data_IF_589456758234
#
_entry.id   IF_589456758234
#
_cell.length_a   1.000
_cell.length_b   1.000
_cell.length_c   1.000
_cell.angle_alpha   90.00
_cell.angle_beta   90.00
_cell.angle_gamma   90.00
#
_symmetry.space_group_name_H-M   'P 1'
#
loop_
_entity.id
_entity.type
_entity.pdbx_description
1 polymer ?
#
# COMPACT_ATOMS: atom_id res chain seq x y z
N UNK A 1 41.95 11.32 -40.05
CA UNK A 1 41.16 12.62 -40.94
C UNK A 1 40.08 12.78 -39.86
N UNK A 2 40.69 13.41 -38.81
CA UNK A 2 39.85 14.26 -37.85
C UNK A 2 38.59 15.08 -38.31
N UNK A 3 37.23 15.62 -37.62
CA UNK A 3 37.80 16.24 -36.44
C UNK A 3 36.53 15.95 -35.69
N UNK A 4 36.31 16.03 -34.11
CA UNK A 4 36.51 17.30 -33.28
C UNK A 4 35.51 17.82 -32.70
N UNK A 5 35.18 18.21 -31.36
CA UNK A 5 34.33 18.98 -30.70
C UNK A 5 33.88 18.32 -29.24
N UNK A 6 34.61 18.94 -28.22
CA UNK A 6 34.66 20.36 -27.67
C UNK A 6 33.43 21.01 -27.17
N UNK A 7 32.86 20.57 -25.90
CA UNK A 7 31.98 22.00 -24.97
C UNK A 7 31.98 21.52 -23.69
N UNK A 8 32.31 22.15 -22.83
CA UNK A 8 31.62 22.81 -22.01
C UNK A 8 30.69 23.63 -21.83
N UNK A 9 30.17 23.77 -20.81
CA UNK A 9 29.87 24.20 -19.46
C UNK A 9 29.36 24.73 -18.46
N UNK A 10 28.66 24.42 -17.59
CA UNK A 10 27.72 25.50 -16.73
C UNK A 10 26.24 25.57 -16.43
N UNK A 11 25.38 25.37 -15.64
CA UNK A 11 24.31 25.44 -15.33
C UNK A 11 23.71 25.25 -14.36
N UNK A 12 24.25 26.25 -13.11
CA UNK A 12 24.00 26.62 -12.20
C UNK A 12 22.23 27.35 -11.98
N UNK A 13 21.51 27.35 -12.21
CA UNK A 13 20.14 27.85 -11.97
C UNK A 13 19.36 27.77 -10.98
N UNK A 14 20.19 28.36 -9.85
CA UNK A 14 18.89 28.76 -8.63
C UNK A 14 18.12 29.88 -9.58
N UNK A 15 16.20 29.25 -9.48
CA UNK A 15 15.40 30.31 -9.61
C UNK A 15 14.67 30.87 -8.54
N UNK A 16 15.49 31.97 -7.89
CA UNK A 16 14.31 32.36 -7.04
C UNK A 16 13.78 34.05 -7.18
N UNK A 17 12.48 33.19 -7.45
CA UNK A 17 11.80 34.57 -7.75
C UNK A 17 11.02 35.28 -6.46
N UNK A 18 11.21 36.51 -5.61
CA UNK A 18 10.72 37.86 -5.39
C UNK A 18 9.32 37.34 -5.00
N UNK A 19 9.11 37.54 -3.52
CA UNK A 19 7.98 38.70 -2.63
C UNK A 19 7.21 39.83 -3.35
N UNK A 20 5.95 39.47 -2.94
CA UNK A 20 5.19 40.33 -3.35
C UNK A 20 4.31 40.69 -1.97
N UNK A 21 3.99 41.60 -1.58
CA UNK A 21 3.63 42.94 -0.72
C UNK A 21 2.36 42.00 0.98
N UNK A 22 2.49 42.41 1.56
CA UNK A 22 2.38 42.62 3.00
C UNK A 22 1.45 43.19 2.96
N UNK A 23 0.00 42.42 3.11
CA UNK A 23 -1.20 43.26 3.84
C UNK A 23 -1.58 42.29 5.15
N UNK A 24 -0.66 42.64 6.23
CA UNK A 24 -1.57 42.27 7.65
C UNK A 24 -2.52 42.97 7.93
N UNK A 25 -4.15 41.99 7.56
CA UNK A 25 -5.34 42.17 8.22
C UNK A 25 -5.63 41.69 9.05
N UNK A 26 -4.89 42.02 10.53
CA UNK A 26 -5.67 41.82 11.79
C UNK A 26 -7.26 41.93 11.82
N UNK A 27 -7.26 40.48 12.06
CA UNK A 27 -8.34 40.10 13.33
C UNK A 27 -8.73 38.89 13.85
N UNK A 28 -9.16 38.60 15.07
CA UNK A 28 -9.78 37.12 15.64
C UNK A 28 -8.67 35.94 15.97
N UNK A 29 -8.82 36.35 17.44
CA UNK A 29 -7.69 35.22 17.81
C UNK A 29 -9.39 34.01 17.64
N UNK A 30 -8.82 33.21 16.74
CA UNK A 30 -9.63 32.10 16.68
C UNK A 30 -9.33 30.97 17.87
N UNK A 31 -10.24 30.69 18.58
CA UNK A 31 -10.44 29.92 19.48
C UNK A 31 -9.21 28.62 19.19
N UNK A 32 -8.90 27.54 19.98
CA UNK A 32 -7.92 26.60 19.50
C UNK A 32 -8.87 25.34 19.42
N UNK A 33 -9.03 24.89 18.21
CA UNK A 33 -10.10 23.61 17.64
C UNK A 33 -9.29 22.45 18.96
N UNK A 34 -10.61 22.83 20.03
CA UNK A 34 -10.89 21.55 20.96
C UNK A 34 -10.31 20.12 20.28
N UNK A 35 -9.03 20.00 20.66
CA UNK A 35 -8.39 18.36 19.87
C UNK A 35 -9.35 17.47 21.14
N UNK A 36 -10.43 17.04 20.37
CA UNK A 36 -11.51 16.15 20.96
C UNK A 36 -10.37 14.94 20.93
N UNK A 37 -9.83 13.66 21.63
CA UNK A 37 -9.33 12.99 21.13
C UNK A 37 -9.68 12.07 20.47
N UNK A 38 -9.07 11.56 18.98
CA UNK A 38 -9.24 10.70 18.73
C UNK A 38 -9.58 9.79 19.59
N UNK A 39 -11.80 9.39 18.85
CA UNK A 39 -12.55 8.56 19.81
C UNK A 39 -11.75 6.88 19.73
N UNK A 40 -11.48 6.05 20.27
CA UNK A 40 -11.09 5.22 20.38
C UNK A 40 -11.40 3.84 19.05
N UNK A 41 -10.94 3.83 18.39
CA UNK A 41 -11.25 3.19 17.14
C UNK A 41 -11.22 1.48 17.92
N UNK A 42 -12.05 0.65 18.51
CA UNK A 42 -12.45 -0.41 19.13
C UNK A 42 -12.26 -1.05 17.51
N UNK A 43 -11.25 -1.65 17.78
CA UNK A 43 -10.72 -2.83 17.06
C UNK A 43 -11.04 -3.99 17.63
N UNK A 44 -12.32 -4.41 17.64
CA UNK A 44 -12.30 -6.25 17.81
C UNK A 44 -12.56 -6.37 16.10
N UNK A 45 -11.32 -6.17 15.52
CA UNK A 45 -11.50 -7.12 14.63
C UNK A 45 -11.41 -8.40 14.59
N UNK A 46 -12.41 -9.31 15.07
CA UNK A 46 -12.40 -10.56 15.30
C UNK A 46 -12.76 -10.93 13.80
N UNK A 47 -11.79 -11.80 12.80
CA UNK A 47 -12.11 -12.77 12.04
C UNK A 47 -13.31 -13.13 11.80
N UNK A 48 -13.99 -13.01 10.18
CA UNK A 48 -15.38 -13.88 10.62
C UNK A 48 -14.66 -15.17 10.25
N UNK A 49 -15.28 -16.56 10.08
CA UNK A 49 -15.31 -18.18 10.02
C UNK A 49 -14.37 -17.78 8.32
N UNK A 50 -14.47 -17.28 7.49
CA UNK A 50 -13.82 -17.21 6.38
C UNK A 50 -12.53 -16.45 6.12
N UNK A 51 -12.87 -15.10 6.79
CA UNK A 51 -11.26 -14.63 7.13
C UNK A 51 -10.32 -15.67 8.45
N UNK A 52 -11.17 -16.44 9.12
CA UNK A 52 -10.31 -17.28 9.98
C UNK A 52 -9.43 -18.44 9.20
N UNK A 53 -10.46 -18.82 8.13
CA UNK A 53 -9.86 -20.31 6.90
C UNK A 53 -8.73 -19.33 6.18
N UNK A 54 -9.07 -17.78 5.65
CA UNK A 54 -8.42 -17.39 4.90
C UNK A 54 -6.66 -17.34 5.45
N UNK A 55 -6.77 -16.61 6.21
CA UNK A 55 -5.67 -16.84 7.50
C UNK A 55 -5.08 -17.78 7.46
N UNK A 56 -5.50 -18.67 7.96
CA UNK A 56 -4.82 -20.26 8.40
C UNK A 56 -4.29 -20.56 7.17
N UNK A 57 -5.03 -20.60 5.72
CA UNK A 57 -4.57 -21.10 4.55
C UNK A 57 -3.07 -20.07 4.33
N UNK A 58 -2.90 -18.94 4.50
CA UNK A 58 -1.93 -18.52 4.05
C UNK A 58 -0.86 -18.73 5.30
N UNK A 59 -1.06 -18.53 6.45
CA UNK A 59 -0.14 -19.30 7.50
C UNK A 59 0.64 -20.64 6.78
N UNK A 60 -0.47 -21.83 6.60
CA UNK A 60 0.35 -22.91 6.12
C UNK A 60 0.88 -22.96 5.08
N UNK A 61 0.52 -21.84 3.72
CA UNK A 61 1.27 -21.38 2.70
C UNK A 61 3.02 -21.14 3.36
N UNK A 62 2.78 -20.81 4.31
CA UNK A 62 4.36 -20.23 5.01
C UNK A 62 3.84 -18.86 5.08
N UNK A 63 3.31 -17.94 4.50
CA UNK A 63 3.03 -16.79 4.77
C UNK A 63 3.20 -16.24 5.99
N UNK A 64 3.86 -15.34 6.98
CA UNK A 64 4.01 -14.47 7.69
C UNK A 64 2.55 -14.41 8.18
N UNK A 65 2.37 -14.28 9.90
CA UNK A 65 1.14 -14.11 9.65
C UNK A 65 0.63 -12.87 9.95
N UNK A 66 -0.67 -12.31 9.37
CA UNK A 66 -0.94 -10.57 9.27
C UNK A 66 -1.65 -10.72 10.01
N UNK A 67 -1.92 -9.37 10.53
CA UNK A 67 -2.66 -8.48 10.92
C UNK A 67 -4.55 -9.00 10.83
N UNK A 68 -5.48 -9.32 11.42
CA UNK A 68 -6.75 -9.36 11.24
C UNK A 68 -7.22 -8.15 10.27
N UNK A 69 -6.89 -7.29 10.25
CA UNK A 69 -7.56 -6.15 9.62
C UNK A 69 -6.92 -5.99 8.23
N UNK A 70 -5.92 -6.63 8.29
CA UNK A 70 -4.98 -6.60 7.44
C UNK A 70 -5.44 -7.71 6.43
N UNK A 71 -5.68 -8.76 6.57
CA UNK A 71 -6.01 -10.33 6.54
C UNK A 71 -7.90 -9.95 5.81
N UNK A 72 -8.47 -9.22 6.52
CA UNK A 72 -9.77 -8.65 6.19
C UNK A 72 -9.63 -8.12 4.86
N UNK A 73 -9.00 -6.68 4.73
CA UNK A 73 -8.88 -5.84 3.90
C UNK A 73 -8.38 -6.86 2.67
N UNK A 74 -6.78 -7.64 2.64
CA UNK A 74 -6.49 -8.53 1.32
C UNK A 74 -7.82 -8.95 0.63
N UNK A 75 -8.33 -9.91 1.37
CA UNK A 75 -9.43 -11.31 1.13
C UNK A 75 -10.69 -10.23 0.51
N UNK A 76 -10.96 -8.91 0.94
CA UNK A 76 -12.23 -7.86 0.08
C UNK A 76 -11.79 -7.37 -0.82
N UNK A 77 -10.45 -6.75 -1.18
CA UNK A 77 -9.86 -6.49 -2.07
C UNK A 77 -9.68 -7.18 -3.33
N UNK A 78 -9.56 -8.70 -3.16
CA UNK A 78 -9.04 -9.53 -4.46
C UNK A 78 -10.64 -10.23 -4.39
N UNK A 79 -11.84 -10.46 -3.67
CA UNK A 79 -13.23 -10.37 -3.71
C UNK A 79 -13.82 -9.82 -4.76
N UNK A 80 -13.62 -8.31 -3.79
CA UNK A 80 -14.39 -7.58 -4.64
C UNK A 80 -13.40 -6.76 -6.21
N UNK A 81 -12.11 -7.24 -6.59
CA UNK A 81 -11.71 -6.89 -7.82
C UNK A 81 -12.57 -8.03 -8.89
N UNK A 82 -12.38 -9.43 -8.13
CA UNK A 82 -12.92 -10.01 -9.09
C UNK A 82 -14.42 -10.41 -9.30
N UNK A 83 -15.40 -9.80 -8.36
CA UNK A 83 -16.64 -9.98 -9.03
C UNK A 83 -16.91 -8.65 -9.97
N UNK A 84 -16.09 -7.70 -9.67
CA UNK A 84 -16.24 -6.46 -10.36
C UNK A 84 -15.53 -6.72 -11.83
N UNK A 85 -15.05 -8.16 -12.26
CA UNK A 85 -15.17 -8.57 -13.57
C UNK A 85 -13.32 -8.80 -13.76
N UNK A 86 -12.25 -7.89 -12.85
CA UNK A 86 -10.84 -7.60 -13.26
C UNK A 86 -10.21 -9.04 -13.27
N UNK A 87 -9.69 -8.69 -14.38
CA UNK A 87 -8.29 -10.10 -14.91
C UNK A 87 -7.79 -10.42 -14.25
N UNK A 88 -7.05 -11.72 -13.92
CA UNK A 88 -6.32 -12.16 -12.93
C UNK A 88 -4.79 -11.16 -12.79
N UNK A 89 -4.79 -10.94 -13.87
CA UNK A 89 -3.00 -10.89 -13.76
C UNK A 89 -3.04 -9.72 -13.55
N UNK A 90 -4.45 -8.63 -13.67
CA UNK A 90 -4.34 -7.05 -13.12
C UNK A 90 -4.28 -7.51 -11.59
N UNK A 91 -5.12 -7.94 -10.83
CA UNK A 91 -5.46 -8.58 -9.84
C UNK A 91 -3.77 -9.16 -8.99
N UNK A 92 -2.55 -9.79 -9.56
CA UNK A 92 -1.82 -10.37 -9.40
C UNK A 92 -1.09 -9.01 -9.15
N UNK A 93 -0.64 -8.19 -10.05
CA UNK A 93 -0.82 -6.89 -10.50
C UNK A 93 -0.46 -5.79 -8.98
N UNK A 94 -1.92 -5.98 -8.80
CA UNK A 94 -2.05 -4.92 -7.47
C UNK A 94 -1.39 -5.66 -6.26
N UNK A 95 -1.29 -7.35 -6.67
CA UNK A 95 -1.21 -7.80 -4.55
C UNK A 95 0.67 -7.89 -5.08
N UNK A 96 1.03 -7.85 -5.94
CA UNK A 96 2.56 -7.67 -6.29
C UNK A 96 3.88 -6.99 -5.10
N UNK A 97 3.01 -5.55 -5.11
CA UNK A 97 4.05 -4.65 -3.52
C UNK A 97 3.88 -5.43 -2.33
N UNK A 98 2.46 -5.86 -1.72
CA UNK A 98 2.18 -6.52 -0.88
C UNK A 98 3.49 -7.80 -0.52
N UNK A 99 3.22 -8.72 -1.53
CA UNK A 99 3.56 -9.87 -2.06
C UNK A 99 5.53 -9.99 -2.10
N UNK A 100 5.75 -8.53 -2.44
CA UNK A 100 7.51 -8.20 -1.89
C UNK A 100 7.64 -8.37 -0.54
N UNK A 101 6.67 -7.58 0.16
CA UNK A 101 7.16 -7.41 1.24
C UNK A 101 7.11 -8.69 2.11
N UNK A 102 6.24 -9.76 1.88
CA UNK A 102 5.56 -11.45 2.54
C UNK A 102 6.76 -11.59 1.80
N UNK A 103 7.30 -11.99 0.50
CA UNK A 103 8.41 -12.65 0.31
C UNK A 103 9.63 -12.28 0.92
N UNK A 104 10.05 -10.89 1.17
CA UNK A 104 11.72 -10.73 1.97
C UNK A 104 11.42 -11.10 3.44
N UNK A 105 10.13 -11.58 3.95
CA UNK A 105 9.73 -11.99 5.57
C UNK A 105 9.65 -12.95 5.64
N UNK A 106 9.12 -14.10 4.60
CA UNK A 106 8.93 -14.99 4.45
C UNK A 106 10.28 -16.09 4.83
N UNK A 107 9.95 -17.28 5.42
CA UNK A 107 11.51 -18.10 5.46
C UNK A 107 11.34 -19.39 4.74
N UNK A 108 10.67 -19.13 3.91
CA UNK A 108 9.75 -20.65 3.24
C UNK A 108 10.78 -20.08 1.78
N UNK A 109 11.10 -18.69 1.29
CA UNK A 109 12.32 -18.13 0.19
C UNK A 109 11.02 -18.57 -1.16
N UNK A 110 9.78 -18.05 -1.47
CA UNK A 110 8.95 -17.53 -2.32
C UNK A 110 8.65 -16.37 -2.74
N UNK A 111 9.42 -16.28 -4.57
CA UNK A 111 9.40 -14.89 -4.76
C UNK A 111 7.83 -14.09 -4.49
N UNK A 112 7.94 -13.03 -4.85
CA UNK A 112 6.98 -12.08 -4.86
C UNK A 112 5.77 -12.45 -5.57
N UNK A 113 6.15 -13.36 -6.90
CA UNK A 113 4.72 -13.38 -7.90
C UNK A 113 4.08 -14.96 -7.33
N UNK A 114 4.89 -15.31 -6.97
CA UNK A 114 4.31 -16.75 -5.89
C UNK A 114 3.52 -16.47 -4.65
N UNK A 115 3.69 -15.38 -4.08
CA UNK A 115 3.11 -14.90 -2.67
C UNK A 115 2.25 -14.61 -3.51
N UNK A 116 2.12 -13.77 -4.23
CA UNK A 116 0.90 -13.21 -4.78
C UNK A 116 0.18 -14.04 -5.31
N UNK A 117 0.25 -15.06 -5.93
CA UNK A 117 -0.21 -16.26 -6.66
C UNK A 117 -1.28 -16.63 -5.25
N UNK A 118 -0.40 -16.99 -3.95
CA UNK A 118 -1.01 -17.44 -2.89
C UNK A 118 -2.20 -16.88 -2.02
N UNK A 119 -2.06 -15.47 -2.52
CA UNK A 119 -3.24 -14.36 -1.89
C UNK A 119 -4.70 -14.84 -2.48
N UNK A 120 -4.15 -14.63 -4.37
CA UNK A 120 -5.34 -15.10 -4.91
C UNK A 120 -5.86 -16.30 -4.64
N UNK A 121 -5.39 -17.33 -4.69
CA UNK A 121 -5.97 -18.59 -4.44
C UNK A 121 -6.56 -19.27 -3.21
N UNK A 122 -5.68 -18.47 -2.51
CA UNK A 122 -6.02 -18.72 -0.95
C UNK A 122 -7.46 -17.95 -0.62
N UNK A 123 -7.60 -16.93 -1.48
CA UNK A 123 -8.38 -16.14 -1.03
C UNK A 123 -10.39 -16.61 -1.75
N UNK A 124 -9.95 -16.78 -3.28
CA UNK A 124 -11.05 -17.95 -3.99
C UNK A 124 -11.17 -18.64 -3.37
N UNK A 125 -10.33 -20.19 -2.45
CA UNK A 125 -10.99 -20.97 -1.89
C UNK A 125 -11.51 -20.80 -0.72
N UNK A 126 -11.23 -19.77 -0.24
CA UNK A 126 -11.59 -19.75 1.56
C UNK A 126 -12.49 -18.98 2.14
N UNK A 127 -12.58 -17.32 1.29
CA UNK A 127 -13.21 -16.33 1.28
C UNK A 127 -14.08 -15.51 0.11
N UNK A 128 -13.75 -16.19 -1.00
CA UNK A 128 -15.12 -16.08 -1.85
C UNK A 128 -15.24 -17.21 -2.39
#
# INVERSE_FOLDING_TARGET
MTPGGRGRLIGCGLALTTIVLTACSEATASDPPSTAPPAPTTSASHLDARGLRYKESLIEAGIPALPDDTVMALANGICGQRSGGTDEATILAHLTPMAQFASATSDIGLTAEQVAQVYLDAAEANYC
#
